data_IF_006135231726
#
_entry.id   IF_006135231726
#
_cell.length_a   1.000
_cell.length_b   1.000
_cell.length_c   1.000
_cell.angle_alpha   90.00
_cell.angle_beta   90.00
_cell.angle_gamma   90.00
#
_symmetry.space_group_name_H-M   'P 1'
#
loop_
_entity.id
_entity.type
_entity.pdbx_description
1 polymer ?
#
# COMPACT_ATOMS: atom_id res chain seq x y z
N UNK A 1 -10.80 16.49 -20.91
CA UNK A 1 -11.94 17.50 -19.93
C UNK A 1 -11.44 17.41 -18.83
N UNK A 2 -11.78 18.62 -18.23
CA UNK A 2 -11.72 18.98 -16.77
C UNK A 2 -12.97 19.70 -16.12
N UNK A 3 -13.53 18.68 -14.68
CA UNK A 3 -14.61 19.20 -14.29
C UNK A 3 -14.11 19.44 -12.75
N UNK A 4 -15.62 20.36 -12.44
CA UNK A 4 -15.40 20.07 -10.99
C UNK A 4 -17.16 20.44 -10.71
N UNK A 5 -17.71 19.80 -9.37
CA UNK A 5 -18.92 20.25 -9.14
C UNK A 5 -19.00 21.36 -7.69
N UNK A 6 -20.32 21.91 -7.27
CA UNK A 6 -20.42 22.47 -6.23
C UNK A 6 -21.84 22.26 -5.57
N UNK A 7 -21.72 23.03 -4.75
CA UNK A 7 -22.81 23.19 -4.23
C UNK A 7 -23.63 24.61 -5.00
N UNK A 8 -25.03 24.44 -4.21
CA UNK A 8 -25.97 25.91 -4.86
C UNK A 8 -25.45 27.06 -4.59
N UNK A 9 -24.04 27.30 -3.29
CA UNK A 9 -23.64 28.60 -2.95
C UNK A 9 -22.21 28.86 -3.65
N UNK A 10 -21.94 27.76 -4.57
CA UNK A 10 -20.60 27.90 -5.51
C UNK A 10 -19.50 27.06 -4.72
N UNK A 11 -19.95 26.42 -3.70
CA UNK A 11 -18.48 25.63 -2.38
C UNK A 11 -18.36 24.63 -3.39
N UNK A 12 -16.77 24.07 -3.93
CA UNK A 12 -16.71 22.90 -4.60
C UNK A 12 -17.02 21.73 -3.65
N UNK A 13 -17.19 20.79 -4.59
CA UNK A 13 -17.27 20.01 -3.59
C UNK A 13 -17.10 18.28 -4.30
N UNK A 14 -16.50 18.49 -5.70
CA UNK A 14 -15.78 17.51 -6.56
C UNK A 14 -15.27 18.23 -7.78
N UNK A 15 -14.07 17.33 -7.73
CA UNK A 15 -12.67 17.87 -8.67
C UNK A 15 -12.30 16.52 -9.65
N UNK A 16 -12.02 16.50 -10.65
CA UNK A 16 -10.83 15.47 -11.63
C UNK A 16 -9.59 15.83 -11.91
N UNK A 17 -8.46 14.94 -11.59
CA UNK A 17 -7.47 15.00 -11.63
C UNK A 17 -7.08 16.18 -12.68
N UNK A 18 -7.38 15.89 -13.82
CA UNK A 18 -7.13 17.10 -14.69
C UNK A 18 -7.06 18.96 -14.18
N UNK A 19 -8.53 19.36 -13.54
CA UNK A 19 -8.42 19.72 -12.71
C UNK A 19 -7.67 20.82 -11.66
N UNK A 20 -7.50 19.70 -10.80
CA UNK A 20 -5.98 19.71 -9.88
C UNK A 20 -5.07 20.09 -10.81
N UNK A 21 -4.54 19.20 -11.77
CA UNK A 21 -3.12 19.83 -12.90
C UNK A 21 -3.18 21.32 -13.28
N UNK A 22 -4.05 21.45 -14.15
CA UNK A 22 -4.16 22.96 -14.19
C UNK A 22 -4.48 23.88 -13.42
N UNK A 23 -5.25 23.91 -12.55
CA UNK A 23 -5.14 24.57 -10.92
C UNK A 23 -3.99 25.38 -11.12
N UNK A 24 -3.26 24.11 -10.27
CA UNK A 24 -2.17 24.01 -9.36
C UNK A 24 -2.38 23.98 -7.93
N UNK A 25 -3.51 23.83 -7.59
CA UNK A 25 -3.94 23.40 -6.27
C UNK A 25 -3.98 22.04 -5.80
N UNK A 26 -3.57 21.50 -4.84
CA UNK A 26 -3.84 20.18 -4.41
C UNK A 26 -5.55 19.85 -4.14
N UNK A 27 -5.86 18.60 -4.23
CA UNK A 27 -7.61 18.73 -4.31
C UNK A 27 -7.82 19.00 -2.75
N UNK A 28 -7.06 19.00 -1.61
CA UNK A 28 -7.34 19.07 -0.49
C UNK A 28 -7.67 20.51 -0.25
N UNK A 29 -6.92 21.69 -0.79
CA UNK A 29 -7.39 23.05 -1.18
C UNK A 29 -8.34 23.41 -2.14
N UNK A 30 -9.08 22.77 -2.65
CA UNK A 30 -9.99 23.20 -3.49
C UNK A 30 -11.82 22.63 -2.81
N UNK A 31 -11.44 21.30 -2.43
CA UNK A 31 -13.00 21.26 -1.68
C UNK A 31 -13.28 21.17 -0.73
N UNK A 32 -14.42 21.97 -0.71
CA UNK A 32 -14.68 22.68 0.80
C UNK A 32 -14.69 24.37 0.38
N UNK A 33 -14.22 24.77 -0.47
CA UNK A 33 -13.67 25.87 -0.66
C UNK A 33 -14.44 26.24 -1.99
N UNK A 34 -14.81 28.26 -2.14
CA UNK A 34 -15.74 28.83 -2.80
C UNK A 34 -14.76 28.80 -4.33
N UNK A 35 -15.37 28.05 -5.60
CA UNK A 35 -15.13 28.04 -6.62
C UNK A 35 -14.30 29.21 -7.20
N UNK A 36 -14.67 30.79 -6.49
CA UNK A 36 -13.92 32.02 -6.87
C UNK A 36 -12.97 32.03 -6.60
N UNK A 37 -11.95 30.67 -5.61
CA UNK A 37 -10.46 30.79 -5.59
C UNK A 37 -9.72 30.57 -6.73
N UNK A 38 -10.39 30.56 -7.85
CA UNK A 38 -9.60 30.54 -9.24
C UNK A 38 -10.07 31.74 -10.33
N UNK A 39 -10.36 32.58 -9.86
CA UNK A 39 -11.06 33.60 -10.06
C UNK A 39 -10.03 34.44 -10.61
N UNK A 40 -9.55 34.72 -11.95
CA UNK A 40 -8.58 36.08 -12.17
C UNK A 40 -9.06 37.23 -11.74
N UNK A 41 -8.20 38.28 -11.03
CA UNK A 41 -8.82 39.44 -11.26
C UNK A 41 -9.40 40.30 -11.99
N UNK A 42 -9.10 40.07 -13.21
CA UNK A 42 -9.15 40.24 -14.51
C UNK A 42 -10.61 40.37 -15.06
N UNK A 43 -11.27 38.88 -14.40
CA UNK A 43 -12.65 38.74 -14.79
C UNK A 43 -13.72 39.98 -14.14
N UNK A 44 -14.88 40.49 -15.14
CA UNK A 44 -15.43 40.75 -14.75
C UNK A 44 -16.73 40.38 -13.63
N UNK A 45 -17.29 41.06 -13.01
CA UNK A 45 -18.16 40.58 -11.60
C UNK A 45 -19.67 40.41 -12.58
N UNK A 46 -20.10 40.94 -13.51
CA UNK A 46 -21.19 40.66 -14.35
C UNK A 46 -20.95 39.77 -14.98
N UNK A 47 -19.79 38.76 -15.23
CA UNK A 47 -20.10 37.92 -15.81
C UNK A 47 -20.53 36.18 -14.70
N UNK A 48 -19.94 36.92 -13.74
CA UNK A 48 -20.73 35.70 -12.78
C UNK A 48 -21.93 35.61 -12.24
N UNK A 49 -22.45 37.46 -12.02
CA UNK A 49 -23.86 37.32 -11.85
C UNK A 49 -25.03 36.75 -12.90
N UNK A 50 -24.43 36.85 -14.03
CA UNK A 50 -25.31 36.61 -15.22
C UNK A 50 -25.02 35.25 -15.42
N UNK A 51 -24.35 34.42 -14.89
CA UNK A 51 -23.91 32.96 -14.53
C UNK A 51 -24.94 32.65 -13.08
N UNK A 52 -24.84 33.05 -11.97
CA UNK A 52 -25.88 32.68 -11.61
C UNK A 52 -27.39 33.14 -11.55
N UNK A 53 -27.35 34.13 -12.25
CA UNK A 53 -28.49 34.02 -12.93
C UNK A 53 -29.72 33.20 -13.77
N UNK A 54 -28.67 32.68 -14.87
CA UNK A 54 -28.80 31.47 -15.22
C UNK A 54 -29.09 30.64 -14.91
N UNK A 55 -28.24 30.20 -13.68
CA UNK A 55 -28.59 28.62 -13.22
C UNK A 55 -29.93 28.37 -12.16
N UNK A 56 -30.20 29.77 -12.07
CA UNK A 56 -31.44 29.95 -10.99
C UNK A 56 -32.58 29.56 -11.55
N UNK A 57 -32.55 29.97 -12.61
CA UNK A 57 -33.53 29.72 -14.02
C UNK A 57 -33.40 28.28 -14.36
N UNK A 58 -32.99 27.21 -14.00
CA UNK A 58 -32.37 26.21 -14.57
C UNK A 58 -31.96 26.36 -16.22
N UNK A 59 -31.21 27.54 -16.11
CA UNK A 59 -30.65 27.32 -17.91
C UNK A 59 -29.34 27.16 -17.83
N UNK A 60 -28.52 26.14 -18.66
CA UNK A 60 -27.24 26.43 -18.45
C UNK A 60 -26.40 27.56 -19.03
N UNK A 61 -24.88 27.53 -18.86
CA UNK A 61 -24.22 28.81 -18.90
C UNK A 61 -23.31 28.52 -19.76
N UNK A 62 -22.84 28.99 -20.41
CA UNK A 62 -21.61 29.05 -21.66
C UNK A 62 -20.73 30.37 -21.80
N UNK A 63 -19.56 30.25 -20.69
CA UNK A 63 -18.86 31.69 -20.90
C UNK A 63 -17.25 30.78 -21.48
N UNK A 64 -16.49 32.26 -21.95
CA UNK A 64 -14.57 32.06 -21.38
C UNK A 64 -14.77 32.71 -20.31
N UNK A 65 -14.07 31.84 -19.84
CA UNK A 65 -13.49 32.14 -18.32
C UNK A 65 -11.64 32.05 -18.30
N UNK A 66 -11.29 33.38 -17.74
CA UNK A 66 -9.78 33.31 -17.63
C UNK A 66 -9.98 33.03 -15.62
N UNK A 67 -9.17 31.94 -15.28
CA UNK A 67 -8.92 31.43 -14.38
C UNK A 67 -7.51 31.81 -13.94
N UNK A 68 -7.21 31.86 -12.88
CA UNK A 68 -6.02 31.79 -12.21
C UNK A 68 -5.37 30.65 -11.33
N UNK A 69 -4.50 30.14 -11.80
CA UNK A 69 -3.81 29.21 -10.65
C UNK A 69 -3.17 29.05 -9.83
N UNK A 70 -2.52 28.46 -9.08
CA UNK A 70 -1.82 28.47 -7.99
C UNK A 70 -0.45 29.11 -8.12
N UNK A 71 -0.07 28.76 -9.05
CA UNK A 71 1.24 28.93 -9.49
C UNK A 71 1.83 30.40 -10.19
N UNK A 72 0.49 31.16 -10.11
CA UNK A 72 0.42 32.41 -10.72
C UNK A 72 0.25 32.44 -12.15
N UNK A 73 -0.08 31.47 -13.01
CA UNK A 73 -0.18 31.50 -14.11
C UNK A 73 -1.49 31.54 -14.65
N UNK A 74 -1.84 32.00 -15.59
CA UNK A 74 -3.13 32.05 -15.89
C UNK A 74 -3.83 30.93 -17.29
N UNK A 75 -4.79 30.21 -17.14
CA UNK A 75 -5.25 29.68 -18.23
C UNK A 75 -6.79 29.88 -18.60
N UNK A 76 -7.33 30.32 -19.96
CA UNK A 76 -8.73 30.05 -20.49
C UNK A 76 -9.23 29.00 -20.94
N UNK A 77 -10.63 29.11 -20.25
CA UNK A 77 -11.46 27.99 -20.97
C UNK A 77 -12.82 28.42 -21.24
N UNK A 78 -13.31 27.81 -22.60
CA UNK A 78 -14.78 27.61 -22.41
C UNK A 78 -15.24 26.90 -21.46
N UNK A 79 -15.78 27.88 -20.45
CA UNK A 79 -16.29 26.70 -19.07
C UNK A 79 -17.88 26.53 -19.71
N UNK A 80 -18.87 25.36 -19.78
CA UNK A 80 -20.45 25.08 -19.80
C UNK A 80 -20.54 25.04 -18.24
N UNK A 81 -21.89 25.50 -18.17
CA UNK A 81 -22.06 25.35 -16.39
C UNK A 81 -23.55 24.87 -16.12
N UNK A 82 -23.90 24.18 -15.82
CA UNK A 82 -25.25 23.65 -15.68
C UNK A 82 -25.85 23.11 -14.77
N UNK A 83 -26.65 23.26 -13.98
CA UNK A 83 -26.92 22.89 -12.82
C UNK A 83 -27.44 21.23 -13.36
N UNK A 84 -26.77 19.93 -11.66
CA UNK A 84 -26.46 18.81 -12.20
C UNK A 84 -28.76 18.16 -11.86
N UNK A 85 -29.21 17.55 -12.65
CA UNK A 85 -30.28 17.06 -11.62
C UNK A 85 -30.02 16.34 -10.48
N UNK A 86 -30.83 16.48 -9.68
CA UNK A 86 -31.17 15.33 -7.98
C UNK A 86 -30.33 13.77 -8.30
N UNK A 87 -30.65 12.96 -9.46
CA UNK A 87 -30.20 11.65 -9.60
C UNK A 87 -28.34 11.59 -9.57
N UNK A 88 -27.85 12.63 -10.51
CA UNK A 88 -26.77 13.15 -11.04
C UNK A 88 -26.09 13.58 -9.43
N UNK A 89 -26.56 14.28 -9.03
CA UNK A 89 -26.14 14.76 -8.20
C UNK A 89 -25.88 13.94 -6.76
N UNK A 90 -27.12 12.87 -6.44
CA UNK A 90 -27.10 11.89 -5.78
C UNK A 90 -25.56 10.76 -5.65
N UNK A 91 -25.39 10.35 -6.89
CA UNK A 91 -24.31 9.93 -7.39
C UNK A 91 -22.90 9.89 -7.29
N UNK A 92 -23.14 11.45 -7.74
CA UNK A 92 -21.27 12.17 -7.67
C UNK A 92 -21.58 12.11 -5.67
N UNK A 93 -22.50 12.75 -4.87
CA UNK A 93 -22.00 12.80 -3.58
C UNK A 93 -21.45 10.95 -3.33
N UNK A 94 -22.27 10.06 -3.64
CA UNK A 94 -21.97 8.08 -3.48
C UNK A 94 -20.89 7.75 -3.75
N UNK A 95 -20.26 8.27 -4.94
CA UNK A 95 -19.00 8.09 -5.43
C UNK A 95 -18.31 9.12 -4.41
N UNK A 96 -18.42 10.21 -3.95
CA UNK A 96 -17.10 10.92 -3.27
C UNK A 96 -16.82 10.30 -1.68
N UNK A 97 -18.31 9.62 -1.12
CA UNK A 97 -17.95 8.72 -0.07
C UNK A 97 -16.95 7.64 -0.09
N UNK A 98 -17.40 6.76 -1.45
CA UNK A 98 -16.08 5.67 -1.39
C UNK A 98 -15.23 6.20 -1.71
N UNK A 99 -14.74 7.02 -2.52
CA UNK A 99 -13.30 7.83 -2.44
C UNK A 99 -12.54 7.96 -1.58
N UNK A 100 -13.53 8.84 -0.31
CA UNK A 100 -13.21 8.99 1.30
C UNK A 100 -12.56 7.82 2.10
N UNK A 101 -14.04 6.78 2.05
CA UNK A 101 -13.66 5.51 2.66
C UNK A 101 -12.17 4.87 2.33
N UNK A 102 -12.32 4.83 0.58
CA UNK A 102 -10.80 4.09 0.15
C UNK A 102 -9.56 5.07 0.86
N UNK A 103 -10.03 6.25 0.52
CA UNK A 103 -8.60 7.06 1.42
C UNK A 103 -8.08 6.59 2.59
N UNK A 104 -8.29 5.78 3.36
CA UNK A 104 -7.75 5.14 4.29
C UNK A 104 -6.41 4.33 3.61
N UNK A 105 -7.14 3.63 3.27
CA UNK A 105 -6.32 2.39 1.88
C UNK A 105 -5.38 2.87 1.21
N UNK A 106 -5.80 4.18 0.40
CA UNK A 106 -4.51 4.51 -0.16
C UNK A 106 -3.50 5.01 0.07
N UNK A 107 -4.27 5.94 1.78
CA UNK A 107 -3.44 6.45 2.58
C UNK A 107 -1.48 5.33 2.95
N UNK A 108 -2.04 3.91 2.40
CA UNK A 108 -1.12 2.84 3.47
C UNK A 108 -0.16 2.62 1.87
N UNK A 109 -0.25 3.31 0.62
CA UNK A 109 0.04 2.76 -0.63
C UNK A 109 1.76 2.58 -0.42
N UNK A 110 1.95 4.03 -0.06
CA UNK A 110 3.51 4.15 0.24
C UNK A 110 4.33 3.63 1.41
N UNK A 111 3.59 3.09 2.31
CA UNK A 111 3.80 2.17 3.43
C UNK A 111 4.20 0.57 2.88
N UNK A 112 3.13 0.09 2.28
CA UNK A 112 3.57 -0.96 1.31
C UNK A 112 4.73 -1.27 0.23
N UNK A 113 4.71 -0.31 -0.50
CA UNK A 113 5.59 0.26 -1.51
C UNK A 113 6.55 -0.11 -0.65
N UNK A 114 7.52 0.49 0.33
CA UNK A 114 8.45 0.07 1.19
C UNK A 114 8.73 -0.77 2.00
N UNK A 115 7.60 -1.69 2.39
CA UNK A 115 7.68 -2.97 2.67
C UNK A 115 7.60 -4.01 1.97
N UNK A 116 7.66 -3.47 0.49
CA UNK A 116 8.03 -4.83 -0.45
C UNK A 116 9.55 -4.80 -1.10
N UNK A 117 10.03 -3.50 -0.76
CA UNK A 117 11.58 -3.20 -1.25
C UNK A 117 12.15 -3.81 0.01
N UNK A 118 11.51 -3.34 1.76
CA UNK A 118 12.24 -4.42 2.91
C UNK A 118 12.48 -6.00 2.53
N UNK A 119 11.65 -6.35 2.12
CA UNK A 119 10.81 -8.19 1.80
C UNK A 119 12.14 -8.54 0.86
N UNK A 120 12.46 -7.50 -0.40
CA UNK A 120 13.35 -8.06 -1.51
C UNK A 120 14.49 -7.97 -0.94
N UNK A 121 14.85 -6.82 -0.14
CA UNK A 121 16.01 -7.08 0.46
C UNK A 121 16.52 -8.11 2.00
N UNK A 122 15.28 -8.61 2.55
CA UNK A 122 15.76 -9.31 3.46
C UNK A 122 15.68 -10.99 2.58
N UNK A 123 14.91 -10.87 1.65
CA UNK A 123 15.47 -12.25 0.88
C UNK A 123 16.70 -12.73 0.71
N UNK A 124 17.18 -11.38 0.13
CA UNK A 124 18.51 -11.29 -0.15
C UNK A 124 19.62 -11.71 1.12
N UNK A 125 19.21 -10.89 2.48
CA UNK A 125 19.90 -11.52 3.40
C UNK A 125 19.62 -13.00 3.82
N UNK A 126 18.74 -13.20 3.96
CA UNK A 126 17.74 -14.76 4.00
C UNK A 126 18.72 -15.68 3.48
N UNK A 127 19.44 -15.30 1.85
CA UNK A 127 20.43 -16.28 1.37
C UNK A 127 21.55 -16.38 2.07
N UNK A 128 22.45 -15.26 2.48
CA UNK A 128 23.97 -15.21 2.59
C UNK A 128 23.60 -15.80 4.20
N UNK A 129 22.48 -15.48 4.99
CA UNK A 129 22.44 -16.00 6.11
C UNK A 129 22.37 -17.76 6.13
N UNK A 130 21.50 -18.26 5.27
CA UNK A 130 21.38 -19.41 5.07
C UNK A 130 23.11 -19.74 4.96
N UNK A 131 23.58 -19.44 3.69
CA UNK A 131 24.55 -20.24 3.47
C UNK A 131 26.16 -19.99 4.52
N UNK A 132 25.77 -19.01 5.60
CA UNK A 132 26.97 -18.96 6.58
C UNK A 132 26.20 -20.08 7.73
N UNK A 133 25.25 -20.28 7.92
CA UNK A 133 24.66 -21.53 8.64
C UNK A 133 25.14 -23.16 7.99
N UNK A 134 24.83 -22.70 6.88
CA UNK A 134 25.03 -24.58 6.69
C UNK A 134 26.60 -24.93 6.57
N UNK A 135 27.84 -23.78 6.38
CA UNK A 135 29.11 -23.77 6.64
C UNK A 135 29.23 -23.94 8.16
N UNK A 136 28.49 -23.20 8.72
CA UNK A 136 29.20 -23.46 11.06
C UNK A 136 28.55 -24.98 10.88
N UNK A 137 27.55 -25.46 10.09
CA UNK A 137 26.89 -26.72 10.71
C UNK A 137 28.12 -27.76 10.31
N UNK A 138 28.20 -27.66 8.95
CA UNK A 138 29.83 -29.03 8.26
C UNK A 138 30.62 -28.72 8.79
N UNK A 139 31.21 -27.64 9.05
CA UNK A 139 32.58 -26.68 10.07
C UNK A 139 32.16 -27.60 11.82
N UNK A 140 31.12 -27.69 12.49
CA UNK A 140 30.86 -28.31 13.49
C UNK A 140 31.19 -29.69 13.46
N UNK A 141 30.47 -30.61 12.43
CA UNK A 141 30.20 -31.96 12.26
C UNK A 141 31.85 -32.42 12.31
N UNK A 142 33.28 -31.52 11.27
CA UNK A 142 34.59 -32.30 11.55
C UNK A 142 34.52 -31.98 12.70
N UNK A 143 34.51 -30.96 13.23
CA UNK A 143 34.92 -30.79 14.92
C UNK A 143 34.37 -31.87 16.12
N UNK A 144 33.18 -32.62 15.31
CA UNK A 144 32.39 -33.52 16.30
C UNK A 144 33.42 -34.98 16.07
N UNK A 145 33.94 -34.62 14.97
CA UNK A 145 35.04 -36.39 14.47
C UNK A 145 36.07 -35.84 15.11
N UNK A 146 36.92 -35.11 15.17
CA UNK A 146 37.95 -34.58 15.79
C UNK A 146 38.52 -34.95 17.16
N UNK A 147 37.66 -35.16 18.31
CA UNK A 147 37.54 -35.41 19.63
C UNK A 147 36.33 -35.57 20.02
N UNK A 148 36.48 -36.68 21.18
CA UNK A 148 35.14 -37.61 21.87
C UNK A 148 34.90 -36.35 22.47
N UNK A 149 35.83 -35.88 23.16
CA UNK A 149 34.98 -34.13 24.45
C UNK A 149 34.67 -33.48 23.33
N UNK A 150 34.54 -33.03 22.17
CA UNK A 150 33.72 -32.03 21.47
C UNK A 150 33.05 -32.96 20.74
N UNK A 151 32.87 -34.43 20.93
CA UNK A 151 32.13 -34.91 19.68
C UNK A 151 30.61 -34.55 20.21
N UNK A 152 29.91 -34.23 21.96
CA UNK A 152 28.44 -34.38 21.81
C UNK A 152 28.30 -32.74 21.99
N UNK A 153 29.01 -31.97 21.73
CA UNK A 153 28.92 -30.23 21.51
C UNK A 153 29.22 -30.15 19.73
N UNK A 154 29.51 -30.57 18.85
CA UNK A 154 29.60 -31.04 17.77
C UNK A 154 27.89 -31.76 17.08
N UNK A 155 27.83 -32.85 17.99
CA UNK A 155 26.53 -33.09 17.44
C UNK A 155 25.49 -32.33 17.87
N UNK A 156 25.68 -31.35 18.84
CA UNK A 156 24.64 -30.27 19.39
C UNK A 156 24.37 -29.16 18.63
N UNK A 157 25.19 -28.64 17.91
CA UNK A 157 25.68 -27.87 16.90
C UNK A 157 25.08 -28.05 15.44
N UNK A 158 25.24 -29.67 15.25
CA UNK A 158 24.59 -29.63 13.79
C UNK A 158 23.13 -29.61 13.93
N UNK A 159 22.48 -30.23 15.35
CA UNK A 159 20.90 -29.99 15.50
C UNK A 159 20.79 -28.53 15.28
N UNK A 160 21.34 -27.85 15.82
CA UNK A 160 20.87 -27.11 16.07
C UNK A 160 20.81 -25.95 14.72
N UNK A 161 21.98 -25.88 14.00
CA UNK A 161 22.35 -25.88 12.58
C UNK A 161 21.28 -25.89 11.81
N UNK A 162 20.70 -27.15 11.80
CA UNK A 162 19.42 -27.58 11.17
C UNK A 162 17.83 -27.50 11.46
N UNK A 163 18.07 -26.53 12.16
CA UNK A 163 16.92 -26.05 12.83
C UNK A 163 16.84 -24.33 12.34
N UNK A 164 17.99 -23.82 12.53
CA UNK A 164 18.04 -22.58 11.94
C UNK A 164 17.63 -22.62 10.19
N UNK A 165 18.21 -24.07 9.83
CA UNK A 165 18.56 -23.80 8.24
C UNK A 165 16.91 -23.99 7.74
N UNK A 166 15.42 -24.70 8.69
CA UNK A 166 14.35 -25.23 8.19
C UNK A 166 13.84 -23.84 8.89
N UNK A 167 14.16 -22.98 9.88
CA UNK A 167 13.57 -21.71 10.06
C UNK A 167 13.43 -20.86 8.95
N UNK A 168 15.22 -20.67 8.35
CA UNK A 168 15.50 -19.64 7.66
C UNK A 168 14.78 -19.99 5.96
N UNK A 169 14.36 -21.73 5.84
CA UNK A 169 13.47 -21.77 4.49
C UNK A 169 11.98 -21.31 4.74
N UNK A 170 11.20 -21.91 6.01
CA UNK A 170 10.01 -20.88 6.39
C UNK A 170 10.49 -19.46 6.31
N UNK A 171 10.97 -18.66 6.85
CA UNK A 171 11.31 -17.32 6.32
C UNK A 171 11.27 -17.24 5.07
N UNK A 172 11.92 -17.77 4.39
CA UNK A 172 12.45 -17.00 2.58
C UNK A 172 10.93 -17.00 1.91
N UNK A 173 10.10 -18.39 2.29
CA UNK A 173 8.76 -18.68 1.57
C UNK A 173 7.72 -17.73 2.63
N UNK A 174 7.42 -17.17 3.66
CA UNK A 174 6.98 -15.91 3.93
C UNK A 174 7.28 -15.05 3.83
N UNK A 175 8.37 -14.83 3.60
CA UNK A 175 9.20 -13.25 2.51
C UNK A 175 8.04 -13.06 1.35
N UNK A 176 8.31 -14.16 0.49
CA UNK A 176 8.46 -14.38 -1.01
C UNK A 176 6.48 -14.16 -1.12
N UNK A 177 5.84 -15.14 -0.19
CA UNK A 177 4.04 -14.93 -0.26
C UNK A 177 4.19 -13.53 0.31
N UNK A 178 4.36 -12.75 1.36
CA UNK A 178 4.07 -11.19 1.98
C UNK A 178 4.21 -10.14 0.95
N UNK A 179 5.41 -10.71 0.54
CA UNK A 179 5.73 -9.75 -1.44
C UNK A 179 4.31 -10.05 -1.97
N UNK A 180 4.36 -10.96 -2.82
CA UNK A 180 3.42 -11.51 -3.63
C UNK A 180 1.81 -10.37 -3.38
N UNK A 181 1.58 -10.80 -2.01
CA UNK A 181 0.06 -10.47 -1.45
C UNK A 181 0.08 -8.81 -1.26
N UNK A 182 1.23 -8.24 -0.82
CA UNK A 182 1.72 -6.95 -0.77
C UNK A 182 1.10 -5.98 -2.32
N UNK A 183 2.13 -6.58 -3.39
CA UNK A 183 1.52 -5.91 -4.35
C UNK A 183 0.80 -6.12 -5.16
N UNK A 184 0.12 -7.01 -4.86
CA UNK A 184 -1.13 -7.41 -5.34
C UNK A 184 -2.67 -6.76 -4.73
N UNK A 185 -2.26 -6.57 -3.50
CA UNK A 185 -3.13 -5.67 -2.09
C UNK A 185 -2.79 -4.10 -3.44
N UNK A 186 -1.64 -3.29 -3.10
CA UNK A 186 -1.32 -2.49 -3.68
C UNK A 186 -1.86 -1.62 -5.08
N UNK A 187 -1.72 -3.00 -5.61
CA UNK A 187 -2.33 -3.27 -7.85
C UNK A 187 -4.16 -3.07 -7.34
N UNK A 188 -4.46 -3.28 -6.41
CA UNK A 188 -5.91 -4.23 -6.38
C UNK A 188 -6.87 -2.44 -5.78
N UNK A 189 -5.85 -1.99 -4.73
CA UNK A 189 -5.90 -0.65 -4.15
C UNK A 189 -6.09 0.55 -5.30
N UNK A 190 -5.11 0.05 -5.76
CA UNK A 190 -4.96 1.64 -7.11
C UNK A 190 -6.21 1.54 -8.40
N UNK A 191 -6.68 0.36 -8.82
CA UNK A 191 -7.62 0.19 -9.60
C UNK A 191 -8.71 0.71 -9.20
N UNK A 192 -9.24 0.15 -8.03
CA UNK A 192 -10.32 0.93 -7.48
C UNK A 192 -10.13 2.09 -7.00
N UNK A 193 -9.43 2.95 -6.88
CA UNK A 193 -8.97 4.42 -6.95
C UNK A 193 -9.37 4.92 -8.23
N UNK A 194 -8.72 4.27 -9.02
CA UNK A 194 -9.31 4.75 -10.37
C UNK A 194 -10.45 4.50 -11.41
N UNK A 195 -11.09 3.19 -10.79
CA UNK A 195 -12.75 2.80 -11.29
C UNK A 195 -13.33 4.31 -10.55
N UNK A 196 -13.04 4.41 -9.09
CA UNK A 196 -14.13 5.57 -8.94
C UNK A 196 -13.75 6.78 -9.63
N UNK A 197 -12.43 7.18 -9.82
CA UNK A 197 -12.58 8.47 -10.96
C UNK A 197 -13.37 8.35 -11.68
N UNK A 198 -13.03 7.15 -12.93
CA UNK A 198 -13.83 6.99 -14.12
C UNK A 198 -15.21 7.24 -13.58
N UNK A 199 -15.94 6.63 -12.76
CA UNK A 199 -17.62 6.82 -12.44
C UNK A 199 -17.76 7.63 -12.19
N UNK A 200 -17.02 8.79 -11.34
CA UNK A 200 -17.24 10.42 -11.61
C UNK A 200 -17.06 11.19 -12.55
N UNK A 201 -16.30 10.97 -14.03
CA UNK A 201 -16.21 11.52 -14.71
C UNK A 201 -17.27 10.81 -15.54
N UNK A 202 -17.75 9.61 -15.58
CA UNK A 202 -18.77 9.13 -16.42
C UNK A 202 -20.00 9.70 -16.20
N UNK A 203 -20.69 10.01 -14.40
CA UNK A 203 -21.93 10.39 -13.92
C UNK A 203 -21.94 11.86 -14.62
N UNK A 204 -20.85 12.67 -14.93
CA UNK A 204 -20.92 13.93 -14.88
C UNK A 204 -21.52 14.08 -16.59
N UNK A 205 -20.90 13.14 -17.21
CA UNK A 205 -20.66 13.16 -19.01
C UNK A 205 -22.38 12.93 -18.92
N UNK A 206 -23.30 11.91 -18.30
CA UNK A 206 -24.28 11.48 -18.66
C UNK A 206 -25.28 12.59 -18.01
N UNK A 207 -24.95 13.23 -17.23
CA UNK A 207 -25.73 14.62 -16.59
C UNK A 207 -25.88 15.67 -17.56
N UNK A 208 -24.44 15.66 -18.08
CA UNK A 208 -24.29 17.52 -19.08
C UNK A 208 -24.72 16.82 -20.71
N UNK A 209 -25.57 15.93 -21.01
CA UNK A 209 -25.92 15.70 -22.32
C UNK A 209 -25.13 15.02 -23.55
N UNK A 210 -24.27 14.75 -22.81
CA UNK A 210 -23.16 13.83 -23.87
C UNK A 210 -23.79 12.25 -23.95
N UNK A 211 -24.71 12.10 -23.29
CA UNK A 211 -25.09 10.57 -23.10
C UNK A 211 -25.54 9.76 -24.38
N UNK A 212 -24.73 8.85 -24.55
CA UNK A 212 -24.56 8.01 -25.85
C UNK A 212 -25.43 6.58 -25.34
N UNK A 213 -26.51 5.91 -25.75
CA UNK A 213 -26.96 4.60 -24.90
C UNK A 213 -26.21 4.02 -24.02
N UNK A 214 -24.26 3.97 -24.10
CA UNK A 214 -23.69 3.13 -23.45
C UNK A 214 -23.19 3.55 -22.18
N UNK A 215 -23.18 5.06 -22.04
CA UNK A 215 -22.92 5.83 -20.99
C UNK A 215 -23.44 4.96 -19.74
N UNK A 216 -24.58 4.61 -19.55
CA UNK A 216 -25.39 4.22 -18.61
C UNK A 216 -24.83 2.77 -18.48
N UNK A 217 -25.12 1.95 -19.42
CA UNK A 217 -23.97 0.97 -19.07
C UNK A 217 -22.69 0.52 -19.13
N UNK A 218 -22.17 1.90 -19.33
CA UNK A 218 -20.50 1.76 -18.90
C UNK A 218 -20.71 2.22 -17.61
N UNK A 219 -21.45 3.11 -16.53
CA UNK A 219 -21.36 3.50 -15.28
C UNK A 219 -21.67 2.16 -14.36
N UNK A 220 -22.64 1.12 -15.15
CA UNK A 220 -23.15 0.05 -14.24
C UNK A 220 -21.95 -1.05 -14.70
N UNK A 221 -21.28 -1.48 -15.23
CA UNK A 221 -20.19 -2.25 -15.52
C UNK A 221 -19.28 -2.19 -14.50
N UNK A 222 -19.16 -0.80 -14.98
CA UNK A 222 -17.54 0.08 -13.90
C UNK A 222 -18.04 -0.21 -11.97
N UNK A 223 -19.39 0.36 -11.89
CA UNK A 223 -19.09 0.03 -10.38
C UNK A 223 -19.61 -1.72 -9.89
N UNK A 224 -19.85 -2.46 -11.24
CA UNK A 224 -19.61 -3.75 -10.65
C UNK A 224 -18.45 -4.07 -10.22
N UNK A 225 -17.36 -3.74 -11.58
CA UNK A 225 -16.04 -4.04 -11.73
C UNK A 225 -15.53 -3.61 -10.07
N UNK A 226 -15.48 -2.43 -9.59
CA UNK A 226 -15.71 -1.76 -8.37
C UNK A 226 -15.93 -2.07 -6.98
N UNK A 227 -17.59 -3.16 -7.22
CA UNK A 227 -17.58 -3.82 -6.01
C UNK A 227 -16.50 -5.17 -6.55
N UNK A 228 -16.63 -5.67 -6.96
CA UNK A 228 -15.59 -6.73 -7.11
C UNK A 228 -14.31 -6.40 -6.78
N UNK A 229 -13.55 -5.12 -7.01
CA UNK A 229 -12.10 -4.79 -7.01
C UNK A 229 -12.13 -4.53 -4.84
N UNK A 230 -13.31 -4.37 -4.75
CA UNK A 230 -13.24 -4.08 -3.39
C UNK A 230 -13.52 -4.98 -2.42
N UNK A 231 -14.52 -6.26 -2.73
CA UNK A 231 -14.13 -7.68 -2.34
C UNK A 231 -12.69 -7.94 -2.17
N UNK A 232 -12.06 -7.73 -3.38
CA UNK A 232 -10.75 -8.60 -3.51
C UNK A 232 -9.84 -7.89 -2.51
N UNK A 233 -10.00 -6.52 -2.26
CA UNK A 233 -8.84 -5.83 -1.66
C UNK A 233 -9.47 -6.40 0.13
N UNK A 234 -10.34 -6.89 0.44
CA UNK A 234 -10.89 -7.31 1.65
C UNK A 234 -10.16 -8.41 1.84
N UNK A 235 -10.09 -9.46 1.16
CA UNK A 235 -9.89 -10.45 1.26
C UNK A 235 -7.80 -10.68 1.14
N UNK A 236 -7.50 -9.88 0.08
CA UNK A 236 -5.94 -9.61 0.17
C UNK A 236 -5.78 -8.75 1.14
N UNK A 237 -6.26 -7.90 1.65
CA UNK A 237 -5.83 -7.18 3.07
C UNK A 237 -5.75 -7.75 4.40
N UNK A 238 -6.71 -9.19 4.13
CA UNK A 238 -6.73 -9.98 5.23
C UNK A 238 -5.77 -11.26 5.37
N UNK A 239 -4.94 -11.33 4.08
CA UNK A 239 -4.15 -12.49 4.02
C UNK A 239 -3.31 -11.72 4.06
N UNK A 240 -3.00 -10.49 3.59
CA UNK A 240 -1.65 -9.62 3.85
C UNK A 240 -1.15 -9.70 5.66
N UNK A 241 -2.28 -9.42 6.14
CA UNK A 241 -2.19 -8.93 7.61
C UNK A 241 -1.79 -10.03 7.92
N UNK A 242 -2.37 -11.27 7.74
CA UNK A 242 -1.79 -12.61 8.29
C UNK A 242 -0.42 -13.10 7.77
N UNK A 243 -0.10 -12.61 6.79
CA UNK A 243 1.36 -12.98 6.15
C UNK A 243 2.10 -12.35 7.26
N UNK A 244 2.25 -11.15 7.17
CA UNK A 244 3.07 -10.16 7.91
C UNK A 244 3.11 -10.41 9.45
N UNK A 245 1.86 -11.04 10.03
CA UNK A 245 1.75 -11.21 11.50
C UNK A 245 2.59 -12.74 11.42
N UNK A 246 2.84 -13.73 10.30
CA UNK A 246 3.47 -14.96 10.41
C UNK A 246 4.70 -14.85 10.37
N UNK A 247 4.89 -13.55 9.26
CA UNK A 247 7.06 -13.29 9.45
C UNK A 247 7.22 -12.83 10.44
N UNK A 248 6.59 -12.39 11.14
CA UNK A 248 7.43 -11.92 12.69
C UNK A 248 7.49 -13.08 13.41
N UNK A 249 6.55 -14.52 13.30
CA UNK A 249 6.57 -15.21 14.45
C UNK A 249 7.98 -16.01 13.57
N UNK A 250 8.20 -16.64 12.56
CA UNK A 250 8.90 -16.59 11.89
C UNK A 250 10.54 -15.98 12.03
N UNK A 251 10.58 -15.20 12.30
CA UNK A 251 11.58 -13.95 12.66
C UNK A 251 11.91 -14.15 14.01
N UNK A 252 11.09 -14.48 14.75
CA UNK A 252 11.42 -14.69 16.24
C UNK A 252 11.45 -15.69 16.63
N UNK A 253 11.28 -16.93 15.89
CA UNK A 253 11.69 -18.44 15.97
C UNK A 253 13.40 -18.52 15.48
N UNK A 254 13.71 -17.93 14.08
CA UNK A 254 14.96 -18.09 14.00
C UNK A 254 16.14 -17.59 14.86
N UNK A 255 15.66 -16.16 15.24
CA UNK A 255 16.37 -15.87 16.59
C UNK A 255 16.55 -16.26 17.88
N UNK A 256 15.20 -16.70 17.91
CA UNK A 256 15.58 -17.70 19.31
C UNK A 256 16.63 -18.99 18.85
N UNK A 257 16.29 -19.75 17.62
CA UNK A 257 17.72 -20.26 17.58
C UNK A 257 18.62 -19.90 17.16
N UNK A 258 19.25 -18.81 16.60
CA UNK A 258 20.38 -18.48 16.38
C UNK A 258 20.83 -17.94 17.41
N UNK A 259 19.59 -17.21 18.73
CA UNK A 259 20.44 -17.33 19.95
C UNK A 259 21.27 -18.13 20.89
N UNK A 260 20.29 -19.59 20.51
CA UNK A 260 20.77 -20.96 21.55
C UNK A 260 21.79 -21.23 20.58
N UNK A 261 21.83 -21.76 19.36
CA UNK A 261 23.05 -21.54 18.62
C UNK A 261 24.60 -20.63 19.15
N UNK A 262 24.11 -19.90 19.21
CA UNK A 262 25.27 -18.59 19.87
C UNK A 262 26.10 -18.88 21.33
N UNK A 263 24.73 -19.26 21.95
CA UNK A 263 24.78 -19.91 23.37
C UNK A 263 26.05 -21.12 23.59
N UNK A 264 25.58 -21.93 22.57
CA UNK A 264 26.20 -23.24 22.40
C UNK A 264 28.07 -23.25 21.85
N UNK A 265 28.15 -22.00 20.81
CA UNK A 265 29.48 -21.85 20.38
C UNK A 265 30.45 -21.36 21.59
N UNK A 266 30.00 -20.64 21.96
CA UNK A 266 30.61 -19.78 23.32
C UNK A 266 30.79 -20.70 24.23
N UNK A 267 30.03 -22.07 24.87
CA UNK A 267 30.29 -22.91 25.53
C UNK A 267 31.47 -24.30 25.01
N UNK A 268 31.24 -24.31 23.66
CA UNK A 268 32.34 -25.10 22.74
C UNK A 268 33.63 -24.55 22.81
N UNK A 269 33.84 -23.09 22.40
CA UNK A 269 35.16 -22.20 22.60
C UNK A 269 35.87 -22.63 24.20
N UNK A 270 35.00 -22.63 25.09
CA UNK A 270 36.22 -22.73 26.48
C UNK A 270 36.80 -23.98 26.40
N UNK A 271 35.70 -25.18 25.61
CA UNK A 271 36.11 -26.64 25.66
C UNK A 271 37.20 -26.32 24.85
N UNK A 272 37.45 -25.99 23.73
CA UNK A 272 38.37 -25.73 23.13
C UNK A 272 39.57 -25.22 23.71
N UNK A 273 39.74 -24.44 24.26
CA UNK A 273 40.79 -23.44 25.38
C UNK A 273 41.16 -24.58 26.05
N UNK A 274 40.13 -25.27 27.21
CA UNK A 274 40.11 -26.00 28.00
C UNK A 274 41.20 -27.27 27.77
N UNK A 275 40.71 -27.89 27.05
CA UNK A 275 41.83 -28.88 26.29
C UNK A 275 42.87 -28.55 25.23
N UNK A 276 43.19 -27.70 25.04
CA UNK A 276 44.17 -26.89 24.11
C UNK A 276 44.21 -27.31 22.93
N UNK A 277 42.85 -27.59 22.10
CA UNK A 277 43.04 -27.82 20.73
C UNK A 277 43.05 -26.79 20.05
N UNK A 278 43.23 -25.47 20.33
CA UNK A 278 43.22 -24.35 19.58
C UNK A 278 44.32 -24.22 18.16
N UNK A 279 45.00 -25.21 18.37
CA UNK A 279 46.21 -25.96 17.42
C UNK A 279 45.54 -26.20 16.34
N UNK A 280 45.16 -27.53 16.37
CA UNK A 280 44.46 -28.16 15.66
C UNK A 280 43.01 -27.44 14.49
N UNK A 281 42.26 -26.66 15.68
CA UNK A 281 41.19 -25.83 14.79
C UNK A 281 41.77 -24.02 14.31
N UNK A 282 43.34 -24.35 14.32
CA UNK A 282 43.64 -22.63 14.20
C UNK A 282 42.88 -22.00 12.87
N UNK A 283 42.59 -22.77 11.69
CA UNK A 283 42.24 -22.71 10.21
C UNK A 283 40.60 -22.52 10.63
N UNK A 284 39.91 -23.31 11.58
CA UNK A 284 38.06 -23.20 11.00
C UNK A 284 37.75 -22.16 12.22
N UNK A 285 38.72 -21.39 13.39
CA UNK A 285 38.10 -20.91 13.89
C UNK A 285 37.83 -19.38 13.27
N UNK A 286 38.46 -18.58 12.82
CA UNK A 286 38.27 -17.14 11.97
C UNK A 286 37.10 -17.61 11.23
N UNK A 287 36.71 -17.92 10.18
CA UNK A 287 36.02 -17.89 9.40
C UNK A 287 34.47 -17.87 10.44
N UNK A 288 34.32 -19.07 11.59
CA UNK A 288 32.98 -18.84 12.07
C UNK A 288 32.94 -17.31 12.93
N UNK A 289 34.10 -16.92 13.59
CA UNK A 289 33.57 -15.74 14.03
C UNK A 289 32.94 -14.61 13.79
N UNK A 290 33.66 -14.44 11.59
CA UNK A 290 33.42 -13.50 10.77
C UNK A 290 31.43 -13.76 10.65
N UNK A 291 31.37 -15.01 10.29
CA UNK A 291 30.11 -15.55 10.39
C UNK A 291 28.97 -15.37 11.17
N UNK A 292 29.29 -15.33 12.66
CA UNK A 292 28.51 -14.87 13.95
C UNK A 292 28.22 -13.28 13.99
N UNK A 293 29.42 -12.52 13.98
CA UNK A 293 29.06 -11.31 13.47
C UNK A 293 28.54 -10.52 12.58
N UNK A 294 28.88 -11.34 11.19
CA UNK A 294 27.31 -11.06 10.02
C UNK A 294 26.26 -11.84 10.11
N UNK A 295 25.55 -12.98 11.00
CA UNK A 295 24.57 -13.48 11.19
C UNK A 295 24.08 -12.49 12.11
N UNK A 296 24.51 -11.73 13.08
CA UNK A 296 23.83 -11.08 14.67
C UNK A 296 23.50 -9.61 13.50
N UNK A 297 24.63 -8.92 12.90
CA UNK A 297 23.76 -7.89 12.04
C UNK A 297 23.06 -7.98 11.33
N UNK A 298 22.72 -9.16 10.83
CA UNK A 298 21.41 -9.76 9.54
C UNK A 298 20.08 -10.44 10.49
N UNK A 299 20.27 -10.87 11.66
CA UNK A 299 19.24 -10.61 12.52
C UNK A 299 18.34 -9.50 13.04
N UNK A 300 19.56 -8.65 13.76
CA UNK A 300 19.09 -7.20 13.55
C UNK A 300 17.96 -6.19 12.44
N UNK A 301 18.57 -6.39 11.58
CA UNK A 301 17.64 -6.14 10.34
C UNK A 301 16.67 -6.57 10.00
N UNK A 302 16.78 -8.25 10.17
CA UNK A 302 15.51 -9.00 10.47
C UNK A 302 14.40 -8.35 11.54
N UNK A 303 14.90 -8.65 12.39
CA UNK A 303 14.14 -7.96 13.86
C UNK A 303 13.41 -6.65 13.37
N UNK A 304 14.21 -5.61 12.95
CA UNK A 304 13.80 -4.33 12.18
C UNK A 304 12.32 -4.40 11.32
N UNK A 305 12.91 -5.27 10.23
CA UNK A 305 11.80 -6.04 9.32
C UNK A 305 10.18 -6.26 10.20
N UNK A 306 10.41 -7.15 11.09
CA UNK A 306 9.41 -7.94 11.51
C UNK A 306 8.64 -6.83 12.76
N UNK A 307 9.30 -6.00 13.31
CA UNK A 307 8.30 -4.63 13.93
C UNK A 307 7.99 -4.15 13.18
N UNK A 308 8.38 -3.69 12.00
CA UNK A 308 7.89 -2.79 10.65
C UNK A 308 6.61 -3.54 10.25
N UNK A 309 6.61 -5.18 9.69
CA UNK A 309 5.72 -6.11 9.44
C UNK A 309 4.45 -5.71 10.42
N UNK A 310 4.60 -5.86 12.03
CA UNK A 310 3.97 -6.15 13.13
C UNK A 310 3.46 -4.61 12.89
N UNK A 311 3.64 -3.63 12.30
CA UNK A 311 3.25 -2.26 12.51
C UNK A 311 2.13 -2.30 11.55
N UNK A 312 2.31 -2.42 10.50
CA UNK A 312 1.18 -2.48 8.94
C UNK A 312 0.62 -3.81 9.16
N UNK A 313 0.34 -4.68 10.19
CA UNK A 313 -0.56 -5.92 10.23
C UNK A 313 -2.19 -5.16 10.68
N UNK A 314 -2.47 -3.76 11.49
CA UNK A 314 -3.16 -3.34 11.97
C UNK A 314 -4.31 -3.78 10.95
N UNK A 315 -5.30 -4.60 11.14
CA UNK A 315 -6.99 -4.53 10.58
C UNK A 315 -7.32 -3.35 10.77
N UNK A 316 -7.76 -3.19 9.26
CA UNK A 316 -8.73 -1.91 8.75
C UNK A 316 -9.87 -2.39 8.37
N UNK A 317 -10.61 -1.77 9.22
CA UNK A 317 -12.13 -1.92 8.55
C UNK A 317 -12.53 -1.34 7.20
N UNK A 318 -13.09 -2.58 6.45
CA UNK A 318 -13.28 -2.01 5.12
C UNK A 318 -15.14 -1.91 5.24
N UNK A 319 -15.85 -2.74 6.40
CA UNK A 319 -16.80 -2.53 6.30
C UNK A 319 -17.93 -1.21 6.26
N UNK A 320 -17.46 -0.37 6.47
CA UNK A 320 -18.01 1.52 5.67
C UNK A 320 -17.24 1.49 4.29
N UNK A 321 -15.83 1.35 3.72
CA UNK A 321 -16.32 1.28 2.70
C UNK A 321 -17.16 0.20 1.30
N UNK A 322 -17.74 -1.26 2.33
CA UNK A 322 -18.64 -2.31 1.32
C UNK A 322 -19.33 -1.18 1.30
N UNK A 323 -20.17 -0.81 2.38
CA UNK A 323 -21.17 -0.28 2.11
C UNK A 323 -21.51 0.74 1.82
N UNK A 324 -20.46 1.99 1.90
CA UNK A 324 -20.65 2.78 0.39
C UNK A 324 -20.58 2.50 -1.02
N UNK A 325 -19.98 1.36 -1.36
CA UNK A 325 -19.86 0.57 -2.63
C UNK A 325 -21.13 0.00 -2.86
N UNK A 326 -22.02 -0.51 -1.88
CA UNK A 326 -23.27 -1.47 -2.02
C UNK A 326 -24.36 -0.11 -1.84
N UNK A 327 -24.17 1.04 -1.40
CA UNK A 327 -25.27 2.45 -1.36
C UNK A 327 -24.84 2.66 -2.74
N UNK A 328 -23.80 2.93 -3.54
CA UNK A 328 -23.67 3.47 -4.82
C UNK A 328 -24.07 2.91 -6.17
N UNK A 329 -23.68 1.52 -5.66
CA UNK A 329 -24.53 0.63 -6.59
C UNK A 329 -26.12 0.57 -6.45
N UNK A 330 -26.38 0.70 -5.51
CA UNK A 330 -28.29 0.57 -4.90
C UNK A 330 -28.70 1.60 -6.06
N UNK A 331 -28.27 3.13 -5.37
CA UNK A 331 -28.71 4.17 -6.34
C UNK A 331 -28.52 4.09 -7.99
N UNK A 332 -27.82 3.33 -8.49
CA UNK A 332 -27.62 3.16 -10.04
C UNK A 332 -29.05 2.23 -9.91
N UNK A 333 -29.32 1.14 -9.52
CA UNK A 333 -30.69 0.56 -9.63
C UNK A 333 -32.13 1.24 -9.46
N UNK A 334 -32.11 2.45 -8.99
CA UNK A 334 -33.37 3.08 -8.46
C UNK A 334 -32.96 4.20 -10.19
N UNK A 335 -32.53 4.23 -10.14
CA UNK A 335 -32.05 5.62 -11.42
C UNK A 335 -32.74 4.74 -13.18
N UNK A 336 -32.33 3.38 -12.98
CA UNK A 336 -32.86 2.97 -14.53
C UNK A 336 -34.65 2.31 -14.13
N UNK A 337 -34.85 2.27 -13.35
CA UNK A 337 -36.84 1.91 -12.91
C UNK A 337 -37.55 3.22 -13.18
#
# INVERSE_FOLDING_TARGET
MFFSTTDKKGIIETVNSMFVRLSAYPEAELVGHAHNILRNPDMPAGLFYLMWQRLKAEQPMVAYVKNLAKDGYFYWTLATITALPEAPARLIARNRQVKADLGILIGRLDDYSRLTDEFAQAQQTSDVLNGAITQAANASAVVSQASPVLGKAGKAAVALSRDMVDAMQRLTLSLEIARELTMDLRMQITIAALQIDMISSFIVESATGGSSVHTDQQIEMLTSELRRAVESVDATLSATNSGLIGIREDIATLDESFTEFHRMLMTWRQLVVRFQLSGELRDMLPPIDAQLNEGRTRMNSLNALGELASALAEPIDTTTLRASVGALVGELTHVAG
#
